data_IF_147380814160
#
_entry.id   IF_147380814160
#
_cell.length_a   1.000
_cell.length_b   1.000
_cell.length_c   1.000
_cell.angle_alpha   90.00
_cell.angle_beta   90.00
_cell.angle_gamma   90.00
#
_symmetry.space_group_name_H-M   'P 1'
#
loop_
_entity.id
_entity.type
_entity.pdbx_description
1 polymer ?
#
# COMPACT_ATOMS: atom_id res chain seq x y z
N UNK A 1 18.17 -39.98 20.97
CA UNK A 1 16.51 -39.99 21.47
C UNK A 1 16.04 -39.96 19.91
N UNK A 2 15.11 -41.05 19.70
CA UNK A 2 14.46 -40.87 18.07
C UNK A 2 13.17 -40.09 18.23
N UNK A 3 13.05 -39.10 17.53
CA UNK A 3 11.99 -38.15 18.15
C UNK A 3 10.16 -38.81 17.10
N UNK A 4 9.37 -39.09 17.79
CA UNK A 4 8.37 -39.73 17.58
C UNK A 4 8.11 -38.88 16.03
N UNK A 5 7.76 -39.87 14.61
CA UNK A 5 7.08 -39.47 13.61
C UNK A 5 6.17 -38.19 13.84
N UNK A 6 5.47 -38.63 14.49
CA UNK A 6 4.50 -36.64 14.61
C UNK A 6 4.83 -36.01 15.17
N UNK A 7 6.15 -35.85 15.71
CA UNK A 7 7.17 -34.90 15.68
C UNK A 7 7.77 -33.99 15.05
N UNK A 8 8.09 -35.06 14.44
CA UNK A 8 8.82 -34.49 12.81
C UNK A 8 8.02 -33.60 12.03
N UNK A 9 6.52 -34.60 11.54
CA UNK A 9 5.55 -34.17 10.45
C UNK A 9 4.95 -32.82 11.21
N UNK A 10 5.02 -32.43 12.34
CA UNK A 10 4.33 -31.41 13.31
C UNK A 10 5.20 -30.18 13.24
N UNK A 11 6.69 -30.57 13.58
CA UNK A 11 7.79 -29.25 12.90
C UNK A 11 7.94 -29.48 11.67
N UNK A 12 7.55 -30.05 10.94
CA UNK A 12 8.31 -29.54 9.18
C UNK A 12 7.26 -28.44 8.95
N UNK A 13 5.91 -29.11 9.25
CA UNK A 13 4.78 -28.37 8.60
C UNK A 13 4.40 -26.85 9.09
N UNK A 14 4.56 -26.98 10.78
CA UNK A 14 4.88 -25.52 10.92
C UNK A 14 5.83 -24.69 11.03
N UNK A 15 6.93 -25.04 10.59
CA UNK A 15 8.32 -24.17 10.04
C UNK A 15 7.90 -23.91 8.75
N UNK A 16 7.47 -24.90 7.86
CA UNK A 16 6.58 -24.36 6.33
C UNK A 16 6.15 -23.28 6.55
N UNK A 17 4.70 -23.03 7.67
CA UNK A 17 3.85 -22.72 7.55
C UNK A 17 3.87 -21.18 8.04
N UNK A 18 5.19 -20.94 9.12
CA UNK A 18 6.28 -20.23 9.77
C UNK A 18 7.18 -19.45 8.45
N UNK A 19 7.68 -20.22 7.76
CA UNK A 19 8.76 -19.72 6.57
C UNK A 19 7.31 -18.85 5.30
N UNK A 20 6.40 -19.25 5.08
CA UNK A 20 5.09 -18.91 4.09
C UNK A 20 5.12 -17.50 5.22
N UNK A 21 4.74 -17.73 6.30
CA UNK A 21 4.24 -15.96 6.75
C UNK A 21 5.40 -14.58 7.01
N UNK A 22 6.51 -15.46 7.25
CA UNK A 22 7.71 -14.58 7.12
C UNK A 22 8.12 -14.24 5.85
N UNK A 23 8.11 -15.04 4.67
CA UNK A 23 8.24 -14.32 3.35
C UNK A 23 7.07 -13.53 2.88
N UNK A 24 5.67 -13.91 3.28
CA UNK A 24 4.41 -12.91 3.08
C UNK A 24 4.88 -11.27 3.65
N UNK A 25 5.32 -11.59 5.00
CA UNK A 25 5.74 -10.72 5.74
C UNK A 25 6.73 -9.61 5.43
N UNK A 26 8.03 -10.50 4.65
CA UNK A 26 8.96 -9.47 4.03
C UNK A 26 8.82 -9.38 2.86
N UNK A 27 7.99 -9.17 2.16
CA UNK A 27 7.19 -9.13 0.67
C UNK A 27 6.63 -7.83 1.19
N UNK A 28 5.62 -7.82 1.98
CA UNK A 28 4.63 -6.74 2.06
C UNK A 28 5.56 -5.78 2.89
N UNK A 29 6.70 -5.58 3.87
CA UNK A 29 7.79 -4.89 4.48
C UNK A 29 8.48 -4.11 2.84
N UNK A 30 8.79 -4.77 2.46
CA UNK A 30 9.63 -4.17 1.18
C UNK A 30 9.10 -3.66 -0.11
N UNK A 31 7.83 -3.87 -0.51
CA UNK A 31 7.07 -3.60 -1.69
C UNK A 31 6.28 -2.63 -1.19
N UNK A 32 5.28 -2.79 -0.01
CA UNK A 32 4.59 -1.82 -0.03
C UNK A 32 4.59 -0.35 0.21
N UNK A 33 5.35 0.16 0.29
CA UNK A 33 6.09 1.46 0.50
C UNK A 33 5.91 2.12 -0.84
N UNK A 34 6.73 1.02 -1.81
CA UNK A 34 6.98 1.50 -3.33
C UNK A 34 5.54 1.22 -4.06
N UNK A 35 4.41 0.24 -3.68
CA UNK A 35 3.74 0.58 -3.90
C UNK A 35 2.64 2.10 -3.74
N UNK A 36 2.74 2.13 -2.28
CA UNK A 36 2.13 3.39 -2.40
C UNK A 36 2.30 4.34 -3.27
N UNK A 37 3.59 4.86 -3.05
CA UNK A 37 4.37 5.63 -3.61
C UNK A 37 3.74 5.67 -4.95
N UNK A 38 3.91 4.95 -5.96
CA UNK A 38 3.70 5.02 -6.89
C UNK A 38 2.25 5.10 -7.29
N UNK A 39 1.44 4.53 -6.34
CA UNK A 39 -0.02 4.81 -6.46
C UNK A 39 -0.57 6.37 -6.34
N UNK A 40 0.13 6.83 -5.30
CA UNK A 40 0.18 8.48 -5.20
C UNK A 40 1.13 9.52 -6.09
N UNK A 41 1.95 8.76 -7.45
CA UNK A 41 2.23 9.54 -8.03
C UNK A 41 1.39 9.42 -9.72
N UNK A 42 1.28 8.76 -9.77
CA UNK A 42 -0.21 8.15 -10.63
C UNK A 42 -1.53 9.06 -10.31
N UNK A 43 -1.75 9.17 -9.25
CA UNK A 43 -3.06 10.16 -8.50
C UNK A 43 -2.76 11.48 -8.69
N UNK A 44 -1.21 11.79 -8.69
CA UNK A 44 -0.75 13.08 -8.88
C UNK A 44 -0.44 13.44 -10.44
N UNK A 45 -0.35 12.65 -11.56
CA UNK A 45 -0.81 12.61 -12.46
C UNK A 45 -1.83 13.08 -12.90
N UNK A 46 -2.85 11.81 -13.03
CA UNK A 46 -4.57 12.00 -13.59
C UNK A 46 -4.91 13.55 -12.69
N UNK A 47 -4.55 13.95 -11.51
CA UNK A 47 -4.94 14.98 -10.61
C UNK A 47 -4.93 16.48 -12.30
N UNK A 48 -3.11 16.51 -12.35
CA UNK A 48 -2.89 17.26 -13.18
C UNK A 48 -3.78 17.47 -14.44
N UNK A 49 -4.25 16.27 -15.05
CA UNK A 49 -4.44 15.63 -16.24
C UNK A 49 -6.33 16.81 -16.13
N UNK A 50 -6.85 16.08 -15.11
CA UNK A 50 -7.74 17.13 -14.70
C UNK A 50 -7.80 17.96 -14.42
N UNK A 51 -7.37 18.93 -14.10
CA UNK A 51 -6.71 20.32 -13.66
C UNK A 51 -6.37 20.87 -15.27
N UNK A 52 -5.43 20.68 -15.79
CA UNK A 52 -4.99 21.10 -17.35
C UNK A 52 -6.18 21.39 -18.51
N UNK A 53 -6.93 19.80 -18.10
CA UNK A 53 -7.95 19.82 -19.08
C UNK A 53 -9.01 21.11 -18.78
N UNK A 54 -9.67 21.60 -17.42
CA UNK A 54 -10.60 22.49 -17.00
C UNK A 54 -9.90 23.93 -17.16
N UNK A 55 -8.46 24.18 -17.17
CA UNK A 55 -7.83 25.44 -17.78
C UNK A 55 -7.54 25.79 -18.98
N UNK A 56 -7.26 24.40 -19.93
CA UNK A 56 -8.15 24.94 -21.36
C UNK A 56 -9.06 25.01 -21.61
N UNK A 57 -10.12 24.58 -21.36
CA UNK A 57 -11.33 24.84 -21.50
C UNK A 57 -11.97 26.46 -21.23
N UNK A 58 -11.34 26.45 -19.70
CA UNK A 58 -11.77 28.14 -19.14
C UNK A 58 -10.94 29.04 -20.89
N UNK A 59 -9.87 28.76 -21.08
CA UNK A 59 -9.45 29.76 -22.27
C UNK A 59 -9.72 29.78 -23.57
N UNK A 60 -10.64 28.15 -23.65
CA UNK A 60 -10.99 28.08 -24.74
C UNK A 60 -12.68 29.15 -24.87
N UNK A 61 -13.13 28.94 -23.58
CA UNK A 61 -14.40 29.67 -23.50
C UNK A 61 -14.29 31.36 -23.02
N UNK A 62 -12.75 31.54 -23.41
CA UNK A 62 -12.63 33.05 -22.93
C UNK A 62 -12.71 33.81 -21.35
N UNK A 63 -12.82 32.60 -20.61
CA UNK A 63 -13.10 32.80 -19.62
C UNK A 63 -11.98 33.02 -18.17
N UNK A 64 -12.20 34.23 -17.71
CA UNK A 64 -10.55 33.70 -16.88
C UNK A 64 -10.88 33.00 -15.58
N UNK A 65 -9.53 32.18 -15.58
CA UNK A 65 -9.15 31.01 -15.33
C UNK A 65 -9.50 31.02 -13.64
N UNK A 66 -9.30 32.60 -12.88
CA UNK A 66 -9.47 32.94 -11.51
C UNK A 66 -11.15 32.50 -11.02
N UNK A 67 -11.96 32.80 -12.09
CA UNK A 67 -13.43 32.74 -12.23
C UNK A 67 -13.87 31.45 -12.09
N UNK A 68 -13.33 30.70 -12.31
CA UNK A 68 -14.01 28.77 -12.43
C UNK A 68 -13.17 28.35 -10.68
N UNK A 69 -12.01 28.32 -10.18
CA UNK A 69 -12.13 28.78 -8.88
C UNK A 69 -12.60 29.97 -7.74
N UNK A 70 -13.10 30.80 -8.56
CA UNK A 70 -13.59 31.98 -7.19
C UNK A 70 -14.74 31.26 -6.37
N UNK A 71 -14.50 29.96 -6.56
CA UNK A 71 -16.08 29.24 -5.49
C UNK A 71 -14.95 29.14 -4.09
N UNK A 72 -13.94 29.03 -4.42
CA UNK A 72 -13.40 27.90 -2.99
C UNK A 72 -13.58 28.55 -1.75
N UNK A 73 -13.59 29.97 -1.84
CA UNK A 73 -13.84 30.54 -0.40
C UNK A 73 -14.94 30.66 0.44
N UNK A 74 -16.14 30.45 -0.83
CA UNK A 74 -17.69 30.24 0.12
C UNK A 74 -18.40 28.70 -0.42
N UNK A 75 -17.37 27.90 0.59
CA UNK A 75 -17.49 26.57 0.97
C UNK A 75 -18.89 26.34 0.67
N UNK A 76 -19.66 26.81 1.51
CA UNK A 76 -21.21 26.45 1.49
C UNK A 76 -22.62 26.85 0.78
N UNK A 77 -21.79 27.95 -0.41
CA UNK A 77 -23.25 28.30 -1.67
C UNK A 77 -23.39 26.87 -2.58
N UNK A 78 -24.22 26.33 -2.98
CA UNK A 78 -24.48 25.44 -3.81
C UNK A 78 -24.35 25.32 -5.09
N UNK A 79 -23.64 25.96 -5.73
CA UNK A 79 -23.27 26.27 -6.90
C UNK A 79 -21.88 26.36 -6.76
N UNK A 80 -21.08 25.00 -6.65
CA UNK A 80 -19.91 24.56 -7.00
C UNK A 80 -19.69 24.42 -8.14
N UNK A 81 -18.59 24.94 -8.91
CA UNK A 81 -18.21 24.87 -10.07
C UNK A 81 -16.77 23.19 -10.12
N UNK A 82 -17.14 22.69 -11.18
CA UNK A 82 -16.57 21.35 -10.80
C UNK A 82 -15.22 21.46 -10.64
N UNK A 83 -14.06 22.30 -11.19
CA UNK A 83 -12.54 22.49 -10.23
C UNK A 83 -12.71 23.19 -8.89
N UNK A 84 -13.84 23.31 -8.33
CA UNK A 84 -13.62 23.49 -6.97
C UNK A 84 -13.88 21.83 -6.24
N UNK A 85 -15.04 21.43 -6.86
CA UNK A 85 -15.41 20.32 -6.57
C UNK A 85 -14.28 18.74 -6.82
N UNK A 86 -12.70 19.23 -7.90
CA UNK A 86 -12.11 18.64 -7.94
C UNK A 86 -11.00 18.71 -6.47
N UNK A 87 -11.04 20.20 -6.58
CA UNK A 87 -9.75 20.33 -5.32
C UNK A 87 -10.17 19.98 -4.06
N UNK A 88 -11.74 20.13 -3.25
CA UNK A 88 -12.17 19.29 -2.22
C UNK A 88 -11.94 17.92 -2.66
N UNK A 89 -12.06 17.81 -3.42
CA UNK A 89 -11.66 15.97 -3.55
C UNK A 89 -10.23 15.42 -3.33
N UNK A 90 -9.64 16.46 -4.02
CA UNK A 90 -8.19 15.78 -4.14
C UNK A 90 -7.83 16.51 -2.54
N UNK A 91 -7.82 17.05 -2.04
CA UNK A 91 -8.09 17.65 -0.87
C UNK A 91 -8.41 16.41 0.69
N UNK A 92 -9.35 16.33 0.46
CA UNK A 92 -10.03 15.42 1.45
C UNK A 92 -9.81 14.03 1.42
N UNK A 93 -10.28 13.63 0.20
CA UNK A 93 -9.95 12.51 -0.43
C UNK A 93 -8.59 11.58 -0.45
N UNK A 94 -7.96 12.34 -1.25
CA UNK A 94 -6.47 12.00 -1.41
C UNK A 94 -5.23 12.54 -0.66
N UNK A 95 -5.77 13.81 0.17
CA UNK A 95 -4.53 14.31 1.16
C UNK A 95 -3.77 15.13 0.13
N UNK A 96 -4.18 15.78 -0.97
CA UNK A 96 -3.21 16.37 -2.26
C UNK A 96 -3.95 17.77 -1.61
N UNK A 97 -2.57 18.49 -1.06
CA UNK A 97 -2.88 20.15 -1.74
C UNK A 97 -2.59 20.60 -2.12
N UNK A 98 -3.18 21.46 -3.01
CA UNK A 98 -3.16 22.31 -4.32
C UNK A 98 -2.56 23.56 -4.32
N UNK A 99 -1.99 24.91 -5.20
CA UNK A 99 -1.85 25.95 -5.19
C UNK A 99 -1.53 26.50 -6.11
N UNK A 100 -2.45 27.33 -7.00
CA UNK A 100 -2.35 27.42 -8.71
C UNK A 100 -2.14 28.97 -8.44
N UNK A 101 -1.46 29.92 -9.49
CA UNK A 101 -0.61 31.19 -9.21
C UNK A 101 -0.95 31.43 -10.42
N UNK A 102 -1.47 32.64 -11.08
CA UNK A 102 -1.02 33.47 -12.51
C UNK A 102 0.42 33.82 -12.53
N UNK A 103 1.37 32.91 -13.25
CA UNK A 103 2.68 33.62 -13.60
C UNK A 103 3.22 34.98 -14.28
N UNK A 104 1.84 35.68 -14.99
CA UNK A 104 2.22 36.66 -15.15
C UNK A 104 2.17 37.87 -14.00
N UNK A 105 0.75 37.62 -13.33
CA UNK A 105 0.85 38.60 -12.25
C UNK A 105 0.71 38.46 -10.93
N UNK A 106 1.41 37.29 -10.78
CA UNK A 106 2.61 36.66 -9.57
C UNK A 106 1.08 36.49 -8.41
N UNK A 107 -0.36 36.63 -8.84
CA UNK A 107 -1.48 36.12 -7.85
C UNK A 107 -2.28 34.83 -7.50
N UNK A 108 -2.18 34.68 -6.44
CA UNK A 108 -2.68 33.38 -6.31
C UNK A 108 -4.27 33.01 -6.55
N UNK A 109 -4.29 32.22 -7.67
CA UNK A 109 -5.79 31.92 -8.13
C UNK A 109 -6.38 30.81 -6.87
N UNK A 110 -5.77 29.94 -6.64
CA UNK A 110 -6.77 28.93 -5.87
C UNK A 110 -5.64 28.60 -4.87
N UNK A 111 -5.77 28.01 -3.29
CA UNK A 111 -4.93 27.53 -2.54
C UNK A 111 -6.15 26.67 -1.79
N UNK A 112 -5.95 25.44 -1.82
CA UNK A 112 -6.05 24.55 -0.31
C UNK A 112 -5.33 24.15 0.32
N UNK A 113 -3.96 24.83 0.69
CA UNK A 113 -2.91 24.60 1.49
C UNK A 113 -3.49 25.85 2.58
N UNK A 114 -2.53 25.71 3.84
CA UNK A 114 -2.63 26.35 5.14
C UNK A 114 -1.76 27.28 4.75
N UNK A 115 -0.46 26.92 4.45
CA UNK A 115 0.52 27.74 4.09
C UNK A 115 0.82 27.84 2.26
N UNK A 116 -0.35 28.89 1.36
CA UNK A 116 0.22 29.00 0.33
C UNK A 116 1.07 29.69 0.12
N UNK A 117 2.06 30.85 1.13
CA UNK A 117 3.04 31.47 0.46
C UNK A 117 4.38 30.50 0.24
N UNK A 118 4.75 29.53 1.71
CA UNK A 118 5.65 29.08 1.61
C UNK A 118 5.59 27.83 0.09
N UNK A 119 4.70 27.37 -0.45
CA UNK A 119 4.43 26.57 -1.64
C UNK A 119 4.38 27.09 -2.75
N UNK A 120 4.10 28.64 -2.67
CA UNK A 120 4.46 29.25 -3.93
C UNK A 120 5.45 29.84 -4.29
N UNK A 121 6.52 30.29 -2.87
CA UNK A 121 8.24 30.28 -2.83
C UNK A 121 8.81 28.87 -3.72
N UNK A 122 8.14 28.16 -3.28
CA UNK A 122 8.86 27.10 -3.26
C UNK A 122 8.62 26.40 -5.03
N UNK A 123 7.60 26.66 -5.26
CA UNK A 123 7.26 25.98 -6.79
C UNK A 123 8.26 27.20 -7.78
N UNK A 124 8.05 28.25 -7.40
CA UNK A 124 9.06 29.40 -8.02
C UNK A 124 10.33 29.32 -8.11
N UNK A 125 10.97 28.50 -6.76
CA UNK A 125 12.04 28.36 -6.72
C UNK A 125 12.61 26.98 -7.61
N UNK A 126 11.84 26.24 -7.53
CA UNK A 126 12.02 25.20 -9.02
C UNK A 126 11.84 25.42 -10.01
N UNK A 127 11.13 25.99 -10.79
CA UNK A 127 11.00 26.79 -11.87
C UNK A 127 11.94 27.29 -12.22
N UNK A 128 12.77 28.18 -11.89
CA UNK A 128 13.96 29.03 -11.36
C UNK A 128 15.35 27.93 -11.79
N UNK A 129 15.10 26.74 -11.52
CA UNK A 129 16.53 25.60 -11.33
C UNK A 129 17.00 25.71 -10.12
N UNK A 130 16.55 26.74 -9.04
CA UNK A 130 16.76 26.49 -7.95
C UNK A 130 16.84 25.22 -7.16
N UNK A 131 17.13 23.97 -7.33
CA UNK A 131 16.99 22.67 -7.17
C UNK A 131 17.24 22.63 -5.70
N UNK A 132 16.23 21.80 -4.70
CA UNK A 132 16.58 21.56 -3.36
C UNK A 132 17.46 20.20 -4.04
N UNK A 133 18.63 20.14 -3.74
CA UNK A 133 19.91 19.17 -3.69
C UNK A 133 19.39 17.68 -3.25
N UNK A 134 18.34 17.58 -2.44
CA UNK A 134 17.64 16.75 -1.56
C UNK A 134 16.51 15.56 -2.34
N UNK A 135 16.07 16.60 -3.51
CA UNK A 135 14.78 16.39 -4.21
C UNK A 135 15.23 14.91 -5.12
N UNK A 136 14.32 13.89 -5.12
CA UNK A 136 14.88 12.41 -5.82
C UNK A 136 13.72 12.80 -7.11
N UNK A 137 13.48 13.33 -8.15
CA UNK A 137 12.81 13.42 -9.49
C UNK A 137 12.15 11.58 -9.75
N UNK A 138 10.84 11.51 -9.39
CA UNK A 138 10.39 10.14 -9.96
C UNK A 138 10.04 10.47 -11.18
N UNK A 139 9.36 11.23 -11.77
CA UNK A 139 8.79 12.03 -12.93
C UNK A 139 8.79 12.85 -13.70
N UNK A 140 9.52 12.90 -14.56
CA UNK A 140 9.54 14.25 -15.12
C UNK A 140 9.16 14.10 -16.90
N UNK A 141 8.09 15.46 -17.12
CA UNK A 141 7.82 15.50 -17.97
C UNK A 141 7.66 16.72 -19.16
N UNK A 142 7.28 17.18 -19.82
CA UNK A 142 8.01 18.58 -20.42
C UNK A 142 7.11 19.84 -19.46
N UNK A 143 5.88 19.38 -18.95
CA UNK A 143 5.18 21.24 -18.34
C UNK A 143 4.77 20.62 -16.92
N UNK A 144 5.33 19.43 -16.40
CA UNK A 144 5.37 19.01 -14.89
C UNK A 144 6.32 18.08 -14.52
N UNK A 145 6.91 17.87 -13.16
CA UNK A 145 7.90 17.17 -12.44
C UNK A 145 7.67 16.43 -11.06
N UNK A 146 7.80 15.45 -10.90
CA UNK A 146 7.21 14.70 -9.37
C UNK A 146 8.14 14.09 -9.01
N UNK A 147 8.88 15.11 -7.52
CA UNK A 147 9.48 14.24 -7.28
C UNK A 147 8.95 14.02 -5.54
N UNK A 148 10.03 13.52 -5.03
CA UNK A 148 10.35 13.16 -3.24
C UNK A 148 11.11 13.87 -2.96
N UNK A 149 10.55 15.15 -1.98
CA UNK A 149 11.21 15.65 -1.06
C UNK A 149 11.61 15.64 0.42
N UNK A 150 12.43 15.74 1.41
CA UNK A 150 12.05 16.30 2.37
C UNK A 150 11.92 16.98 3.15
N UNK A 151 10.87 17.84 3.84
CA UNK A 151 10.84 18.79 3.99
C UNK A 151 11.12 18.94 5.89
N UNK A 152 12.46 19.99 6.40
CA UNK A 152 12.63 19.54 7.50
C UNK A 152 11.82 20.42 8.39
N UNK A 153 10.84 21.35 8.46
CA UNK A 153 9.94 21.52 9.57
C UNK A 153 9.08 20.80 9.79
N UNK A 154 8.48 19.52 9.06
CA UNK A 154 7.27 18.91 9.35
C UNK A 154 8.19 17.29 9.43
N UNK A 155 9.99 17.33 9.31
CA UNK A 155 10.76 16.22 9.32
C UNK A 155 9.96 14.82 8.58
N UNK A 156 9.07 15.22 7.86
CA UNK A 156 8.46 14.29 6.70
C UNK A 156 9.09 14.04 5.30
N UNK A 157 8.89 12.68 4.53
CA UNK A 157 8.97 13.12 2.82
C UNK A 157 7.45 13.18 2.61
N UNK A 158 7.89 14.28 1.11
CA UNK A 158 6.31 14.54 0.44
C UNK A 158 6.65 14.45 -0.96
N UNK A 159 5.50 14.03 -1.69
CA UNK A 159 5.54 13.96 -2.51
C UNK A 159 4.96 15.44 -3.55
N UNK A 160 5.68 15.33 -4.65
CA UNK A 160 5.41 16.91 -5.05
C UNK A 160 4.94 16.96 -6.72
N UNK A 161 4.21 17.61 -6.66
CA UNK A 161 4.45 17.30 -8.57
C UNK A 161 3.95 19.02 -9.04
N UNK A 162 4.87 19.81 -9.80
CA UNK A 162 5.21 20.99 -9.68
C UNK A 162 5.33 21.56 -11.44
N UNK A 163 4.82 23.05 -11.67
CA UNK A 163 5.01 22.91 -13.16
C UNK A 163 4.14 23.54 -13.80
N UNK A 164 3.99 23.91 -15.21
CA UNK A 164 3.20 24.54 -15.56
C UNK A 164 1.86 24.01 -16.41
N UNK A 165 0.42 24.88 -16.93
CA UNK A 165 -0.37 24.23 -17.41
C UNK A 165 0.01 24.30 -18.95
N UNK A 166 -0.72 23.62 -19.80
CA UNK A 166 -0.91 24.17 -20.90
C UNK A 166 -0.43 25.44 -22.07
N UNK A 167 -1.07 25.81 -20.95
CA UNK A 167 -0.79 27.79 -21.16
C UNK A 167 0.17 28.19 -20.98
N UNK A 168 1.19 27.44 -20.68
CA UNK A 168 2.71 27.90 -20.28
C UNK A 168 2.51 29.32 -19.35
N UNK A 169 1.52 29.33 -18.79
CA UNK A 169 1.18 30.80 -17.71
C UNK A 169 1.32 30.24 -16.65
N UNK A 170 0.32 29.43 -15.86
CA UNK A 170 -1.11 29.10 -14.68
C UNK A 170 0.43 28.18 -14.09
N UNK A 171 0.72 28.46 -13.05
CA UNK A 171 2.04 27.58 -11.96
C UNK A 171 1.20 26.98 -11.23
N UNK A 172 1.23 26.01 -11.22
CA UNK A 172 0.90 25.26 -9.94
C UNK A 172 2.07 24.07 -9.36
N UNK A 173 1.69 23.94 -8.10
CA UNK A 173 2.21 22.78 -7.06
C UNK A 173 1.18 22.08 -6.48
N UNK A 174 0.89 20.75 -6.45
CA UNK A 174 0.43 19.79 -5.47
C UNK A 174 1.42 18.98 -4.94
N UNK A 175 0.99 18.91 -3.74
CA UNK A 175 1.74 18.20 -2.72
C UNK A 175 0.90 17.54 -2.15
N UNK A 176 1.90 16.30 -1.45
CA UNK A 176 0.84 15.39 -0.48
C UNK A 176 2.11 14.60 0.16
N UNK A 177 1.78 14.08 1.84
CA UNK A 177 2.79 14.07 2.89
C UNK A 177 2.91 12.37 2.56
N UNK A 178 4.23 11.89 2.72
CA UNK A 178 4.01 10.47 2.86
C UNK A 178 4.14 10.16 4.34
N UNK A 179 3.82 10.63 5.34
CA UNK A 179 3.79 10.19 6.98
C UNK A 179 2.82 9.08 6.71
N UNK A 180 1.22 9.72 6.57
CA UNK A 180 0.43 9.07 6.43
C UNK A 180 0.33 7.60 5.81
N UNK A 181 1.35 7.28 4.95
CA UNK A 181 1.57 5.90 4.12
C UNK A 181 2.93 5.12 5.18
N UNK A 182 3.49 5.82 5.59
CA UNK A 182 3.99 5.11 6.42
C UNK A 182 3.55 4.49 7.94
N UNK A 183 2.79 5.34 8.44
CA UNK A 183 2.21 4.87 9.34
C UNK A 183 0.68 3.72 9.19
N UNK A 184 0.30 4.12 7.72
CA UNK A 184 -0.79 3.31 7.45
C UNK A 184 0.21 1.58 7.30
N UNK A 185 0.97 1.58 6.83
CA UNK A 185 2.06 0.13 6.49
C UNK A 185 2.35 -0.06 7.60
N UNK A 186 2.51 1.22 8.65
CA UNK A 186 3.52 0.46 9.73
C UNK A 186 2.34 -0.43 10.87
N UNK A 187 1.09 0.40 10.97
CA UNK A 187 -0.40 -0.30 11.27
C UNK A 187 -0.53 -1.91 10.55
N UNK A 188 -0.27 -2.02 9.43
CA UNK A 188 -0.71 -2.96 8.16
C UNK A 188 0.15 -3.96 8.61
N UNK A 189 1.30 -3.51 9.15
CA UNK A 189 2.78 -4.28 9.72
C UNK A 189 2.19 -5.15 10.64
N UNK A 190 1.61 -4.17 11.75
CA UNK A 190 1.50 -4.69 13.29
C UNK A 190 0.41 -5.88 13.05
N UNK A 191 -0.77 -4.97 12.20
CA UNK A 191 -1.80 -6.23 12.28
C UNK A 191 -1.60 -7.91 11.54
N UNK A 192 -0.82 -7.65 10.53
CA UNK A 192 0.16 -8.70 9.75
C UNK A 192 0.52 -9.81 10.77
N UNK A 193 0.95 -9.23 11.74
CA UNK A 193 1.99 -9.82 12.77
C UNK A 193 0.77 -10.72 13.56
N UNK A 194 0.05 -9.70 14.28
CA UNK A 194 -1.18 -10.62 15.24
C UNK A 194 -1.93 -11.63 14.06
N UNK A 195 -2.32 -11.54 13.47
CA UNK A 195 -3.13 -12.25 12.70
C UNK A 195 -1.78 -13.51 12.07
N UNK A 196 -0.45 -13.35 11.88
CA UNK A 196 0.32 -14.30 11.52
C UNK A 196 0.55 -15.34 12.86
N UNK A 197 0.84 -14.72 14.14
CA UNK A 197 1.17 -15.76 14.85
C UNK A 197 -0.54 -16.67 15.82
N UNK A 198 -1.70 -15.59 15.66
CA UNK A 198 -2.30 -16.44 15.90
C UNK A 198 -2.86 -17.64 14.69
N UNK A 199 -2.64 -17.37 13.28
CA UNK A 199 -2.90 -18.53 12.43
C UNK A 199 -1.40 -19.44 12.52
N UNK A 200 -0.36 -19.35 13.47
CA UNK A 200 0.86 -20.14 13.62
C UNK A 200 0.55 -21.35 14.72
N UNK A 201 -0.25 -20.39 15.51
CA UNK A 201 -1.07 -21.33 16.51
C UNK A 201 -2.18 -21.75 16.84
N UNK A 202 -2.97 -21.32 16.04
CA UNK A 202 -4.19 -22.39 15.51
C UNK A 202 -3.65 -23.62 14.67
N UNK A 203 -2.77 -23.32 13.37
CA UNK A 203 -2.45 -24.04 12.57
C UNK A 203 -1.42 -25.41 12.99
N UNK A 204 -0.77 -25.07 14.11
CA UNK A 204 0.31 -25.77 14.90
C UNK A 204 -1.17 -26.92 15.68
N UNK A 205 -2.23 -26.48 16.26
CA UNK A 205 -2.93 -27.21 17.17
C UNK A 205 -3.58 -28.30 15.99
N UNK A 206 -4.35 -27.38 14.54
CA UNK A 206 -4.50 -28.63 13.40
C UNK A 206 -3.47 -29.71 13.38
N UNK A 207 -2.60 -29.02 12.53
CA UNK A 207 -1.74 -30.45 12.64
C UNK A 207 -0.96 -31.22 13.27
N UNK A 208 -1.09 -30.70 14.81
CA UNK A 208 -1.11 -31.67 15.94
C UNK A 208 -1.68 -32.90 15.93
N UNK A 209 -3.35 -32.22 15.31
CA UNK A 209 -4.34 -33.43 15.59
C UNK A 209 -4.49 -34.34 14.49
N UNK A 210 -4.43 -33.36 13.33
CA UNK A 210 -4.54 -34.46 12.14
C UNK A 210 -3.29 -35.53 11.83
N UNK A 211 -1.66 -35.08 12.72
CA UNK A 211 -0.57 -35.97 12.83
C UNK A 211 -0.62 -36.67 13.82
N UNK A 212 -1.85 -36.48 14.71
CA UNK A 212 -2.17 -37.92 15.36
C UNK A 212 -3.19 -38.68 14.93
N UNK A 213 -4.11 -38.05 13.94
CA UNK A 213 -4.97 -39.40 13.66
C UNK A 213 -4.23 -40.12 12.31
N UNK A 214 -3.41 -39.32 11.76
CA UNK A 214 -3.07 -39.89 10.77
C UNK A 214 -1.58 -41.22 11.02
N UNK A 215 -0.95 -40.71 12.20
CA UNK A 215 0.55 -41.14 12.53
C UNK A 215 -0.02 -42.29 12.91
N UNK A 216 -0.90 -42.27 13.96
CA UNK A 216 -1.30 -43.75 14.93
C UNK A 216 -1.17 -44.76 13.94
N UNK A 217 -2.85 -44.87 13.52
CA UNK A 217 -2.93 -46.37 12.62
C UNK A 217 -1.84 -46.49 11.63
N UNK A 218 -1.02 -45.40 10.90
CA UNK A 218 0.30 -46.07 10.30
C UNK A 218 1.29 -46.96 11.14
N UNK A 219 1.56 -46.28 11.98
CA UNK A 219 2.31 -47.11 13.41
C UNK A 219 2.17 -48.42 13.82
N UNK A 220 0.78 -48.33 14.33
CA UNK A 220 0.10 -49.94 14.45
C UNK A 220 0.24 -50.61 13.15
N UNK A 221 0.07 -50.58 12.16
CA UNK A 221 0.24 -51.01 11.11
C UNK A 221 1.40 -51.66 10.39
N UNK A 222 2.49 -50.83 10.58
CA UNK A 222 4.12 -51.41 11.01
C UNK A 222 4.16 -52.20 12.12
N UNK A 223 4.01 -52.01 13.04
CA UNK A 223 4.03 -52.85 14.35
C UNK A 223 3.40 -53.77 13.75
N UNK A 224 2.18 -54.10 13.36
CA UNK A 224 1.77 -55.39 13.26
C UNK A 224 2.74 -56.38 12.37
N UNK A 225 2.64 -55.76 11.32
CA UNK A 225 3.98 -55.66 9.47
C UNK A 225 5.32 -56.52 10.34
N UNK A 226 5.71 -56.06 11.36
CA UNK A 226 6.82 -56.10 11.81
C UNK A 226 6.64 -57.50 12.52
N UNK A 227 5.39 -57.61 13.37
CA UNK A 227 5.25 -59.06 13.93
C UNK A 227 4.98 -60.02 13.49
N UNK A 228 3.83 -60.03 11.73
CA UNK A 228 3.95 -61.10 11.10
C UNK A 228 5.22 -61.34 10.31
N UNK A 229 6.42 -60.46 10.53
CA UNK A 229 7.44 -60.71 9.95
C UNK A 229 8.24 -62.02 10.33
N UNK A 230 7.66 -62.04 11.98
CA UNK A 230 8.46 -62.50 12.99
C UNK A 230 7.76 -63.79 13.43
N UNK A 231 6.41 -64.33 12.13
CA UNK A 231 5.65 -66.11 12.23
C UNK A 231 4.42 -65.35 13.54
N UNK A 232 4.16 -64.30 13.91
CA UNK A 232 3.24 -63.89 15.05
C UNK A 232 2.09 -63.39 13.98
N UNK A 233 1.01 -64.81 13.61
CA UNK A 233 0.15 -64.48 12.69
C UNK A 233 -1.41 -64.23 13.28
N UNK A 234 -1.41 -63.72 15.12
CA UNK A 234 -2.13 -63.86 15.42
C UNK A 234 -2.68 -62.39 15.38
N UNK A 235 -1.45 -61.21 15.51
CA UNK A 235 -1.59 -60.06 15.56
C UNK A 235 -2.89 -59.58 13.93
N UNK A 236 -3.41 -58.80 14.83
CA UNK A 236 -4.96 -58.26 13.74
C UNK A 236 -4.72 -56.54 14.21
N UNK A 237 -5.29 -56.11 13.49
CA UNK A 237 -5.91 -54.65 13.25
C UNK A 237 -7.04 -54.48 13.59
N UNK A 238 -7.06 -53.88 14.87
CA UNK A 238 -8.19 -53.23 15.71
C UNK A 238 -9.08 -52.04 15.18
N UNK A 239 -8.37 -51.46 14.32
CA UNK A 239 -8.90 -49.90 13.68
C UNK A 239 -9.73 -50.22 13.05
N UNK A 240 -10.74 -48.73 13.39
CA UNK A 240 -11.85 -48.45 12.75
C UNK A 240 -11.91 -47.73 12.21
N UNK A 241 -11.13 -47.00 11.49
CA UNK A 241 -10.56 -46.12 10.41
C UNK A 241 -11.82 -46.71 8.75
N UNK A 242 -12.56 -45.82 8.36
CA UNK A 242 -13.28 -45.66 7.52
C UNK A 242 -12.78 -45.48 5.79
N UNK A 243 -11.59 -44.91 6.11
CA UNK A 243 -10.36 -44.35 5.12
C UNK A 243 -9.85 -45.51 4.41
N UNK A 244 -8.59 -44.97 3.56
CA UNK A 244 -7.90 -46.11 3.39
C UNK A 244 -7.15 -46.71 4.28
N UNK A 245 -6.49 -46.22 4.94
CA UNK A 245 -5.97 -47.14 6.39
C UNK A 245 -6.70 -47.93 6.75
N UNK A 246 -7.85 -48.11 6.97
CA UNK A 246 -8.72 -49.10 7.48
C UNK A 246 -9.19 -50.11 6.49
N UNK A 247 -8.96 -50.06 5.10
CA UNK A 247 -9.28 -51.12 3.84
C UNK A 247 -7.31 -51.80 4.04
N UNK A 248 -6.92 -51.09 4.21
CA UNK A 248 -5.35 -51.73 4.40
C UNK A 248 -4.97 -52.10 5.78
N UNK A 249 -5.87 -52.24 6.87
CA UNK A 249 -5.54 -52.88 8.39
C UNK A 249 -6.80 -54.17 7.77
N UNK A 250 -7.52 -54.05 7.09
CA UNK A 250 -8.46 -55.16 7.41
C UNK A 250 -7.50 -56.78 6.41
#
# INVERSE_FOLDING_TARGET
>A
MKRSLRIRFTLIFTGLTAAILIGIWCVNNWMLESFYVQDKVQTLELAYEQMNIMVMDCLDEGKAIADEFAGSDKLDSGEQTDAVRLLKTLNDKYNIMTVIVDGINDKVIVSSARDAGFMIDKAKKYIIGNDDRRAQIIKQDNNFTIQKTFEPHSRSFYLECWGYYSDNNTIFIMTTPLASIRESVELSNRFLAYVGIAALILGSVIIYFVSKTVTSPILKLSEIAKRMSKLDFEAKYEGHSQDEIGVLGN
#
